data_IF_665264937368
#
_entry.id   IF_665264937368
#
_cell.length_a   1.000
_cell.length_b   1.000
_cell.length_c   1.000
_cell.angle_alpha   90.00
_cell.angle_beta   90.00
_cell.angle_gamma   90.00
#
_symmetry.space_group_name_H-M   'P 1'
#
loop_
_entity.id
_entity.type
_entity.pdbx_description
1 polymer ?
#
# COMPACT_ATOMS: atom_id res chain seq x y z
N UNK A 1 -4.17 -7.35 62.21
CA UNK A 1 -3.92 -7.75 60.24
C UNK A 1 -5.19 -6.88 59.52
N UNK A 2 -4.20 -6.27 58.88
CA UNK A 2 -5.07 -5.47 58.12
C UNK A 2 -5.62 -6.11 56.87
N UNK A 3 -6.95 -6.04 56.51
CA UNK A 3 -7.67 -6.73 55.46
C UNK A 3 -7.73 -5.99 54.30
N UNK A 4 -6.88 -6.57 52.84
CA UNK A 4 -6.62 -5.99 51.98
C UNK A 4 -8.41 -5.60 50.93
N UNK A 5 -8.14 -4.54 50.60
CA UNK A 5 -9.56 -3.87 49.63
C UNK A 5 -9.80 -5.50 49.05
N UNK A 6 -11.00 -5.39 48.48
CA UNK A 6 -11.35 -6.25 47.13
C UNK A 6 -11.36 -6.14 46.14
N UNK A 7 -10.70 -6.27 45.13
CA UNK A 7 -10.59 -6.02 43.72
C UNK A 7 -11.47 -6.18 42.82
N UNK A 8 -12.94 -6.46 43.06
CA UNK A 8 -14.32 -6.92 42.77
C UNK A 8 -14.41 -5.91 41.91
N UNK A 9 -14.84 -4.92 42.24
CA UNK A 9 -15.09 -3.47 41.84
C UNK A 9 -14.23 -2.83 40.83
N UNK A 10 -12.72 -3.53 40.19
CA UNK A 10 -12.20 -2.82 39.38
C UNK A 10 -12.62 -3.69 38.61
N UNK A 11 -12.36 -5.47 38.67
CA UNK A 11 -12.37 -6.15 37.92
C UNK A 11 -14.11 -5.45 36.78
N UNK A 12 -14.97 -5.56 37.58
CA UNK A 12 -16.33 -4.86 37.18
C UNK A 12 -16.01 -3.87 36.40
N UNK A 13 -15.20 -2.65 36.80
CA UNK A 13 -15.29 -1.65 35.86
C UNK A 13 -13.98 -1.71 34.25
N UNK A 14 -13.45 -2.66 34.71
CA UNK A 14 -12.94 -3.24 33.35
C UNK A 14 -13.85 -3.81 32.63
N UNK A 15 -14.30 -5.29 32.82
CA UNK A 15 -15.65 -5.45 32.09
C UNK A 15 -16.14 -4.68 31.39
N UNK A 16 -16.86 -3.67 32.42
CA UNK A 16 -17.88 -2.81 31.56
C UNK A 16 -17.40 -2.23 30.55
N UNK A 17 -15.67 -1.69 30.79
CA UNK A 17 -15.40 -0.43 29.61
C UNK A 17 -15.25 -1.41 28.71
N UNK A 18 -14.55 -2.13 28.79
CA UNK A 18 -14.44 -3.34 27.59
C UNK A 18 -15.72 -3.73 27.01
N UNK A 19 -16.86 -3.88 27.68
CA UNK A 19 -18.01 -3.76 26.95
C UNK A 19 -18.42 -2.95 26.07
N UNK A 20 -18.24 -1.75 26.61
CA UNK A 20 -18.83 -0.26 26.02
C UNK A 20 -17.68 0.37 25.14
N UNK A 21 -16.62 -0.50 25.32
CA UNK A 21 -15.28 -0.57 24.02
C UNK A 21 -16.16 -1.04 22.82
N UNK A 22 -16.65 -2.33 23.08
CA UNK A 22 -16.87 -3.29 22.07
C UNK A 22 -18.40 -2.83 21.32
N UNK A 23 -19.12 -2.44 22.27
CA UNK A 23 -20.56 -1.56 21.73
C UNK A 23 -20.29 -0.34 21.25
N UNK A 24 -19.00 0.58 20.71
CA UNK A 24 -19.16 1.64 20.21
C UNK A 24 -18.06 1.33 19.04
N UNK A 25 -17.29 0.06 18.74
CA UNK A 25 -17.20 -0.38 17.40
C UNK A 25 -18.46 -0.71 16.22
N UNK A 26 -18.47 0.43 15.62
CA UNK A 26 -19.02 1.03 14.59
C UNK A 26 -18.65 0.01 13.84
N UNK A 27 -19.07 -0.88 13.61
CA UNK A 27 -18.53 -1.96 12.14
C UNK A 27 -18.20 -1.04 11.19
N UNK A 28 -17.59 -1.10 10.47
CA UNK A 28 -16.51 -0.15 9.58
C UNK A 28 -17.38 -1.18 8.06
N UNK A 29 -17.93 -2.30 8.47
CA UNK A 29 -18.81 -3.00 7.46
C UNK A 29 -19.57 -1.86 6.53
N UNK A 30 -19.05 -1.88 5.62
CA UNK A 30 -20.45 -1.21 4.04
C UNK A 30 -19.66 0.37 4.77
N UNK A 31 -18.78 1.04 5.50
CA UNK A 31 -18.71 2.48 4.87
C UNK A 31 -17.35 2.52 3.55
N UNK A 32 -16.71 1.39 3.27
CA UNK A 32 -15.90 1.51 2.07
C UNK A 32 -16.25 -0.36 1.23
N UNK A 33 -16.64 0.87 -0.13
CA UNK A 33 -17.13 0.03 -1.04
C UNK A 33 -15.69 -0.94 -1.62
N UNK A 34 -14.47 -0.21 -2.20
CA UNK A 34 -13.23 0.09 -2.43
C UNK A 34 -12.28 0.19 -2.23
N UNK A 35 -11.16 -0.67 -2.28
CA UNK A 35 -9.82 -0.37 -1.66
C UNK A 35 -8.83 -0.13 -2.75
N UNK A 36 -8.24 0.62 -2.80
CA UNK A 36 -6.90 1.62 -3.43
C UNK A 36 -5.71 1.21 -2.65
N UNK A 37 -4.66 0.12 -3.17
CA UNK A 37 -3.69 0.19 -2.13
C UNK A 37 -1.94 0.59 -3.27
N UNK A 38 -0.96 1.38 -2.58
CA UNK A 38 -0.47 1.22 -3.26
C UNK A 38 1.25 1.23 -2.09
N UNK A 39 2.11 0.26 -2.52
CA UNK A 39 2.97 -0.35 -1.56
C UNK A 39 4.35 -0.61 -1.90
N UNK A 40 4.67 -1.36 -0.88
CA UNK A 40 5.88 -2.75 -1.58
C UNK A 40 5.85 -3.62 -0.89
N UNK A 41 6.76 -4.76 -0.51
CA UNK A 41 6.15 -6.14 -0.14
C UNK A 41 5.47 -6.45 0.66
N UNK A 42 4.97 -5.44 1.78
CA UNK A 42 4.23 -5.65 3.07
C UNK A 42 2.96 -5.47 2.17
N UNK A 43 2.76 -4.62 1.10
CA UNK A 43 1.08 -4.57 0.56
C UNK A 43 0.95 -5.50 -1.00
N UNK A 44 1.91 -6.03 -1.36
CA UNK A 44 2.18 -6.64 -3.19
C UNK A 44 1.38 -8.00 -2.68
N UNK A 45 0.13 -7.97 -3.34
CA UNK A 45 -0.64 -9.13 -3.41
C UNK A 45 -0.61 -9.78 -4.60
N UNK A 46 0.86 -9.58 -5.35
CA UNK A 46 0.90 -10.97 -6.72
C UNK A 46 1.29 -9.76 -7.69
N UNK A 47 1.94 -8.37 -7.63
CA UNK A 47 2.10 -7.60 -8.89
C UNK A 47 3.26 -7.65 -9.26
N UNK A 48 4.60 -8.26 -8.53
CA UNK A 48 5.70 -8.68 -8.75
C UNK A 48 5.85 -9.92 -9.42
N UNK A 49 5.27 -10.76 -8.79
CA UNK A 49 5.23 -12.13 -9.15
C UNK A 49 4.48 -12.15 -10.52
N UNK A 50 3.13 -11.19 -11.08
CA UNK A 50 2.95 -11.29 -12.01
C UNK A 50 3.79 -10.84 -13.53
N UNK A 51 4.33 -10.03 -12.96
CA UNK A 51 5.50 -8.72 -13.79
C UNK A 51 6.58 -10.18 -14.20
N UNK A 52 6.98 -10.84 -13.23
CA UNK A 52 8.52 -12.39 -13.14
C UNK A 52 8.15 -13.29 -12.73
N UNK A 53 7.16 -14.06 -12.99
CA UNK A 53 6.69 -15.20 -12.18
C UNK A 53 8.11 -15.82 -11.49
N UNK A 54 9.28 -15.50 -11.64
CA UNK A 54 10.67 -16.07 -11.00
C UNK A 54 11.03 -15.29 -9.74
N UNK A 55 9.94 -14.26 -9.42
CA UNK A 55 10.20 -13.53 -8.27
C UNK A 55 8.98 -13.71 -7.54
N UNK A 56 8.05 -14.74 -7.55
CA UNK A 56 7.30 -15.49 -6.47
C UNK A 56 7.60 -15.92 -5.45
N UNK A 57 7.36 -15.51 -4.28
CA UNK A 57 8.69 -16.09 -2.85
C UNK A 57 8.22 -17.50 -3.11
N UNK A 58 9.55 -18.48 -2.74
CA UNK A 58 9.14 -19.81 -1.87
C UNK A 58 8.87 -20.22 -1.26
N UNK A 59 8.69 -21.30 -0.84
CA UNK A 59 8.39 -22.13 0.33
C UNK A 59 8.83 -21.09 1.27
N UNK A 60 8.85 -20.76 2.40
CA UNK A 60 7.16 -21.05 3.35
C UNK A 60 5.91 -20.02 2.99
N UNK A 61 6.46 -19.16 1.62
CA UNK A 61 5.32 -18.06 1.54
C UNK A 61 4.06 -18.73 1.21
N UNK A 62 2.55 -18.18 1.93
CA UNK A 62 1.56 -19.05 1.70
C UNK A 62 1.14 -19.73 2.60
N UNK A 63 2.12 -20.87 3.37
CA UNK A 63 2.28 -21.74 4.28
C UNK A 63 0.63 -21.98 5.24
N UNK A 64 0.71 -20.93 5.93
CA UNK A 64 -1.09 -20.50 7.20
C UNK A 64 -1.72 -20.86 6.56
N UNK A 65 -1.81 -19.78 5.39
CA UNK A 65 -3.36 -18.97 5.45
C UNK A 65 -3.68 -19.84 3.37
N UNK A 66 -2.65 -19.92 2.47
CA UNK A 66 -3.25 -19.83 0.97
C UNK A 66 -2.74 -21.51 0.97
N UNK A 67 -2.18 -22.13 1.50
CA UNK A 67 -1.25 -23.27 1.57
C UNK A 67 -0.41 -23.38 -0.03
N UNK A 68 0.08 -22.28 -0.50
CA UNK A 68 1.00 -22.02 -1.47
C UNK A 68 1.46 -20.50 -1.52
N UNK A 69 2.12 -20.45 -2.63
CA UNK A 69 2.90 -19.14 -2.82
C UNK A 69 1.65 -18.17 -3.71
N UNK A 70 1.52 -17.00 -3.19
CA UNK A 70 0.18 -16.22 -3.97
C UNK A 70 1.08 -14.95 -4.43
N UNK A 71 2.69 -14.86 -4.56
CA UNK A 71 3.19 -13.59 -4.74
C UNK A 71 3.52 -12.66 -3.93
N UNK A 72 2.58 -13.06 -2.69
CA UNK A 72 2.60 -12.05 -1.38
C UNK A 72 3.73 -12.20 -0.47
N UNK A 73 4.74 -11.39 0.00
CA UNK A 73 5.88 -11.60 1.00
C UNK A 73 5.55 -11.88 2.51
N UNK A 74 4.76 -12.89 2.62
CA UNK A 74 4.19 -13.12 3.94
C UNK A 74 4.16 -15.04 4.21
N UNK A 75 3.89 -15.48 4.99
CA UNK A 75 3.82 -17.07 5.22
C UNK A 75 2.01 -17.14 4.95
N UNK A 76 1.25 -16.11 4.64
CA UNK A 76 -0.29 -16.04 4.48
C UNK A 76 -0.72 -14.89 3.95
N UNK A 77 -1.70 -14.11 4.86
CA UNK A 77 -2.35 -12.85 4.45
C UNK A 77 -1.26 -11.85 4.92
N UNK A 78 -1.43 -10.42 4.25
CA UNK A 78 -0.74 -8.88 4.25
C UNK A 78 -1.70 -8.57 5.34
N UNK A 79 -1.32 -7.34 5.90
CA UNK A 79 -2.51 -6.46 6.33
C UNK A 79 -3.66 -5.77 5.73
N UNK A 80 -3.37 -5.91 4.12
CA UNK A 80 -4.73 -5.08 3.23
C UNK A 80 -5.49 -6.16 3.63
N UNK A 81 -5.04 -7.19 3.63
CA UNK A 81 -5.95 -8.50 3.43
C UNK A 81 -6.98 -8.75 4.78
N UNK A 82 -6.24 -8.29 5.82
CA UNK A 82 -7.15 -8.16 7.11
C UNK A 82 -8.03 -6.79 7.42
N UNK A 83 -7.64 -5.79 6.36
CA UNK A 83 -8.70 -4.75 6.48
C UNK A 83 -9.84 -4.91 5.44
N UNK A 84 -9.57 -5.39 4.68
CA UNK A 84 -10.47 -5.78 3.25
C UNK A 84 -11.47 -6.96 4.28
N UNK A 85 -11.29 -7.88 4.39
CA UNK A 85 -12.05 -8.86 5.20
C UNK A 85 -12.80 -7.62 6.33
N UNK A 86 -11.85 -7.14 7.23
CA UNK A 86 -12.92 -6.55 8.07
C UNK A 86 -13.78 -5.65 7.81
N UNK A 87 -13.45 -4.49 6.71
CA UNK A 87 -14.76 -3.84 5.78
C UNK A 87 -15.92 -4.48 5.41
N UNK A 88 -15.58 -5.98 4.48
CA UNK A 88 -15.99 -7.10 4.37
C UNK A 88 -16.32 -6.72 2.90
N UNK A 89 -15.00 -6.80 2.30
CA UNK A 89 -14.45 -6.51 0.88
C UNK A 89 -13.89 -8.16 0.87
N UNK A 90 -13.91 -8.70 -0.59
CA UNK A 90 -12.90 -9.64 -0.66
C UNK A 90 -11.57 -9.33 -0.94
N UNK A 91 -11.00 -9.89 -1.17
CA UNK A 91 -9.49 -9.98 -1.38
C UNK A 91 -8.90 -8.83 -2.70
N UNK A 92 -8.06 -8.09 -2.52
CA UNK A 92 -7.88 -6.57 -3.80
C UNK A 92 -6.82 -7.32 -4.28
N UNK A 93 -7.34 -7.48 -5.85
CA UNK A 93 -6.51 -8.02 -6.82
C UNK A 93 -4.93 -7.04 -7.58
N UNK A 94 -4.13 -8.05 -7.61
CA UNK A 94 -2.94 -6.90 -8.33
C UNK A 94 -3.57 -6.41 -9.35
N UNK A 95 -2.92 -5.17 -9.48
CA UNK A 95 -3.35 -4.74 -10.78
C UNK A 95 -2.86 -5.09 -12.23
N UNK A 96 -1.64 -5.61 -12.17
CA UNK A 96 -0.92 -6.48 -13.14
C UNK A 96 -1.93 -7.68 -13.72
N UNK A 97 -2.56 -8.64 -12.51
CA UNK A 97 -2.78 -10.03 -13.21
C UNK A 97 -3.89 -9.83 -13.91
N UNK A 98 -4.49 -8.41 -14.20
CA UNK A 98 -5.93 -8.38 -15.13
C UNK A 98 -7.13 -8.50 -13.80
N UNK A 99 -8.33 -7.96 -13.86
CA UNK A 99 -9.09 -7.91 -12.50
C UNK A 99 -10.13 -9.00 -12.93
N UNK A 100 -9.64 -10.17 -13.63
CA UNK A 100 -10.12 -11.71 -14.02
C UNK A 100 -11.66 -10.98 -14.03
N UNK A 101 -12.88 -12.13 -14.21
CA UNK A 101 -14.15 -12.01 -14.28
C UNK A 101 -15.01 -11.39 -13.68
N UNK A 102 -14.53 -10.50 -12.90
CA UNK A 102 -15.30 -9.56 -11.80
C UNK A 102 -15.06 -8.39 -11.89
N UNK A 103 -14.05 -7.44 -12.99
CA UNK A 103 -13.67 -6.35 -12.98
C UNK A 103 -12.99 -5.67 -11.41
N UNK A 104 -12.20 -4.45 -11.34
CA UNK A 104 -11.61 -4.17 -9.99
C UNK A 104 -12.72 -3.04 -9.23
N UNK A 105 -13.93 -3.58 -9.44
CA UNK A 105 -14.89 -3.43 -8.50
C UNK A 105 -14.87 -3.07 -6.99
N UNK A 106 -13.81 -4.04 -6.44
CA UNK A 106 -13.92 -3.65 -5.48
C UNK A 106 -12.59 -2.54 -5.22
N UNK A 107 -11.89 -2.40 -6.04
CA UNK A 107 -10.41 -1.65 -5.92
C UNK A 107 -9.31 -2.35 -6.54
N UNK A 108 -8.29 -2.13 -7.16
CA UNK A 108 -6.92 -2.31 -6.93
C UNK A 108 -6.03 -2.71 -6.38
N UNK A 109 -4.68 -3.44 -6.15
CA UNK A 109 -3.29 -3.21 -5.77
C UNK A 109 -2.65 -2.89 -6.68
N UNK A 110 -1.40 -1.59 -6.41
CA UNK A 110 -0.74 -1.69 -6.91
C UNK A 110 0.47 -1.64 -6.53
N UNK A 111 1.24 -1.99 -5.34
CA UNK A 111 2.02 -2.10 -4.39
C UNK A 111 2.54 -3.40 -5.37
N UNK A 112 3.90 -3.13 -4.86
CA UNK A 112 5.26 -4.15 -5.72
C UNK A 112 6.14 -4.18 -4.88
N UNK A 113 6.44 -5.69 -4.06
CA UNK A 113 7.47 -5.86 -4.03
C UNK A 113 9.09 -5.55 -3.82
N UNK A 114 9.98 -5.51 -3.35
CA UNK A 114 10.99 -4.21 -3.43
C UNK A 114 10.55 -3.16 -4.13
N UNK A 115 9.67 -2.52 -3.94
CA UNK A 115 9.80 -1.14 -4.93
C UNK A 115 10.22 -0.06 -3.97
N UNK A 116 10.81 1.09 -4.57
CA UNK A 116 11.58 2.17 -4.01
C UNK A 116 10.67 3.46 -4.05
N UNK A 117 10.92 4.23 -3.00
CA UNK A 117 9.99 5.77 -2.96
C UNK A 117 10.73 6.54 -4.60
N UNK A 118 12.17 6.30 -4.63
CA UNK A 118 12.82 7.47 -5.08
C UNK A 118 12.40 6.68 -6.85
N UNK A 119 12.42 7.28 -7.90
CA UNK A 119 12.31 6.64 -9.50
C UNK A 119 13.75 5.62 -9.17
N UNK A 120 13.63 5.09 -10.27
CA UNK A 120 14.40 3.36 -10.77
C UNK A 120 15.54 4.21 -11.06
N UNK A 121 15.11 5.08 -12.40
CA UNK A 121 16.24 5.71 -13.25
C UNK A 121 17.22 6.40 -12.72
N UNK A 122 16.95 7.29 -11.19
CA UNK A 122 17.62 8.09 -10.42
C UNK A 122 18.47 7.54 -9.55
N UNK A 123 18.12 6.30 -9.04
CA UNK A 123 19.05 5.38 -8.61
C UNK A 123 19.94 5.07 -9.30
N UNK A 124 19.52 4.47 -10.57
CA UNK A 124 20.52 3.99 -11.47
C UNK A 124 21.58 5.08 -12.09
N UNK A 125 21.17 6.40 -12.52
CA UNK A 125 22.11 7.12 -12.27
C UNK A 125 23.13 7.56 -11.26
N UNK A 126 22.80 6.99 -10.20
CA UNK A 126 24.00 6.98 -8.87
C UNK A 126 24.82 6.14 -9.20
N UNK A 127 24.84 4.96 -9.74
CA UNK A 127 25.34 3.40 -9.65
C UNK A 127 24.50 3.04 -9.15
N UNK A 128 22.82 2.95 -8.73
CA UNK A 128 22.74 2.26 -7.61
C UNK A 128 21.84 1.21 -8.33
N UNK A 129 21.66 -0.08 -7.90
CA UNK A 129 20.51 -0.91 -8.81
C UNK A 129 19.62 -1.33 -7.94
N UNK A 130 18.63 -0.89 -7.94
CA UNK A 130 17.44 -1.64 -6.98
C UNK A 130 16.83 -2.83 -7.07
N UNK A 131 16.31 -3.36 -6.48
CA UNK A 131 16.28 -4.68 -5.85
C UNK A 131 14.91 -5.29 -7.11
N UNK A 132 14.23 -4.37 -6.80
CA UNK A 132 12.96 -4.39 -8.05
C UNK A 132 12.46 -3.37 -9.48
N UNK A 133 12.55 -3.54 -10.51
CA UNK A 133 12.33 -2.53 -11.49
C UNK A 133 11.05 -1.70 -11.10
N UNK A 134 10.67 -1.22 -9.88
CA UNK A 134 9.20 -0.64 -10.11
C UNK A 134 9.84 0.61 -8.59
N UNK A 135 8.99 1.57 -8.88
CA UNK A 135 9.00 2.57 -7.68
C UNK A 135 7.33 3.22 -7.67
N UNK A 136 7.32 3.63 -6.69
CA UNK A 136 6.00 4.78 -5.99
C UNK A 136 5.61 5.80 -7.62
N UNK A 137 6.72 5.95 -8.28
CA UNK A 137 6.12 6.84 -9.64
C UNK A 137 5.42 5.66 -10.68
N UNK A 138 5.86 4.77 -10.74
CA UNK A 138 5.08 3.95 -11.66
C UNK A 138 3.70 3.55 -11.21
N UNK A 139 3.58 2.92 -9.54
CA UNK A 139 2.34 2.73 -9.26
C UNK A 139 1.35 3.67 -9.60
N UNK A 140 2.09 4.86 -8.97
CA UNK A 140 1.51 6.25 -9.09
C UNK A 140 0.28 6.51 -10.83
N UNK A 141 1.47 6.04 -11.59
CA UNK A 141 1.22 5.81 -13.06
C UNK A 141 0.33 5.36 -13.65
N UNK A 142 0.10 3.56 -13.00
CA UNK A 142 -0.65 2.49 -13.21
C UNK A 142 -1.96 3.46 -12.53
N UNK A 143 -2.35 3.47 -10.71
CA UNK A 143 -3.01 3.74 -10.36
C UNK A 143 -3.56 5.45 -11.16
N UNK A 144 -3.09 6.24 -11.77
CA UNK A 144 -3.94 7.23 -13.26
C UNK A 144 -4.07 6.71 -14.44
N UNK A 145 -3.69 5.58 -14.90
CA UNK A 145 -4.26 5.41 -15.94
C UNK A 145 -5.82 4.27 -15.41
N UNK A 146 -5.58 3.49 -14.34
CA UNK A 146 -6.74 2.75 -14.43
C UNK A 146 -7.46 3.74 -13.76
N UNK A 147 -6.98 4.93 -13.14
CA UNK A 147 -8.51 6.13 -12.77
C UNK A 147 -9.20 6.42 -14.65
N UNK A 148 -8.38 7.34 -15.01
CA UNK A 148 -8.58 7.23 -16.76
C UNK A 148 -9.31 6.32 -17.18
N UNK A 149 -9.54 4.87 -16.67
CA UNK A 149 -9.96 3.31 -17.42
C UNK A 149 -11.74 3.23 -16.85
N UNK A 150 -11.59 4.08 -15.47
CA UNK A 150 -13.12 3.82 -14.74
C UNK A 150 -13.61 5.04 -14.36
N UNK A 151 -13.36 6.08 -14.87
CA UNK A 151 -13.94 7.49 -14.65
C UNK A 151 -13.82 8.36 -16.11
N UNK A 152 -15.12 8.22 -16.53
CA UNK A 152 -15.10 9.34 -17.79
C UNK A 152 -14.45 10.71 -17.51
N UNK A 153 -14.63 11.15 -16.01
CA UNK A 153 -14.32 12.70 -15.47
C UNK A 153 -14.11 12.30 -13.94
N UNK A 154 -12.85 12.89 -13.47
CA UNK A 154 -12.80 12.85 -11.51
C UNK A 154 -14.16 12.66 -11.03
N UNK A 155 -15.16 14.05 -11.93
CA UNK A 155 -16.28 14.64 -11.13
C UNK A 155 -17.27 13.07 -11.53
N UNK A 156 -16.87 12.57 -12.08
CA UNK A 156 -18.15 11.17 -12.28
C UNK A 156 -17.97 10.46 -11.20
N UNK A 157 -16.40 9.84 -11.05
CA UNK A 157 -16.16 9.06 -9.63
C UNK A 157 -15.77 9.70 -8.31
N UNK A 158 -16.07 10.88 -8.37
CA UNK A 158 -16.17 11.72 -6.98
C UNK A 158 -16.95 11.09 -5.65
N UNK A 159 -18.01 10.48 -6.12
CA UNK A 159 -18.78 9.56 -5.00
C UNK A 159 -18.34 8.01 -4.89
N UNK A 160 -17.71 7.38 -5.87
CA UNK A 160 -17.09 6.42 -5.77
C UNK A 160 -15.50 6.55 -4.54
N UNK A 161 -15.02 7.79 -4.84
CA UNK A 161 -14.26 7.66 -4.31
C UNK A 161 -14.40 8.37 -2.84
N UNK A 162 -15.06 8.34 -2.46
CA UNK A 162 -15.67 8.94 -1.33
C UNK A 162 -15.87 7.60 -0.23
N UNK A 163 -16.54 7.05 -1.13
CA UNK A 163 -16.57 5.52 -0.74
C UNK A 163 -15.66 4.77 -0.64
N UNK A 164 -14.22 5.30 -1.01
CA UNK A 164 -12.71 3.68 -1.33
C UNK A 164 -12.10 4.62 0.13
N UNK A 165 -11.47 3.34 0.19
CA UNK A 165 -10.03 3.75 1.32
C UNK A 165 -8.92 3.37 0.18
N UNK A 166 -7.94 4.55 0.04
CA UNK A 166 -6.79 4.62 -0.10
C UNK A 166 -5.37 4.44 1.11
N UNK A 167 -5.33 2.70 0.47
CA UNK A 167 -3.96 2.65 1.63
C UNK A 167 -2.73 2.45 0.87
N UNK A 168 -1.90 3.71 1.51
CA UNK A 168 -0.34 3.74 1.11
C UNK A 168 0.05 3.32 2.33
N UNK A 169 1.10 2.01 1.90
CA UNK A 169 1.64 1.51 2.47
C UNK A 169 3.05 1.68 3.19
N UNK A 170 3.86 1.72 3.38
CA UNK A 170 5.38 2.02 4.16
C UNK A 170 6.15 1.87 2.76
N UNK A 171 7.04 3.05 2.28
CA UNK A 171 8.06 3.36 1.40
C UNK A 171 9.21 3.76 2.08
N UNK A 172 10.21 3.40 1.21
CA UNK A 172 12.05 3.78 1.92
C UNK A 172 12.76 2.92 2.39
N UNK A 173 12.02 2.01 3.22
CA UNK A 173 13.26 0.79 3.60
C UNK A 173 14.13 0.67 2.34
N UNK A 174 13.48 -0.22 1.05
CA UNK A 174 13.80 -0.56 0.00
C UNK A 174 14.93 0.49 -0.72
N UNK A 175 14.38 1.95 -0.62
CA UNK A 175 15.55 2.45 -1.55
C UNK A 175 16.83 2.43 -0.31
N UNK A 176 17.07 2.54 0.98
CA UNK A 176 17.96 2.14 2.04
C UNK A 176 19.01 0.88 1.98
N UNK A 177 17.88 -0.17 1.89
CA UNK A 177 18.32 -1.55 1.78
C UNK A 177 19.44 -1.83 0.50
N UNK A 178 18.65 -1.33 -0.45
CA UNK A 178 19.23 -1.23 -1.87
C UNK A 178 20.17 -0.60 -1.92
N UNK A 179 20.57 0.34 -1.23
CA UNK A 179 22.14 0.82 -0.94
C UNK A 179 23.14 0.30 0.29
N UNK A 180 22.27 -0.39 0.89
CA UNK A 180 23.03 -0.88 2.55
C UNK A 180 24.09 -2.39 1.62
N UNK A 181 22.98 -3.14 0.49
CA UNK A 181 23.56 -4.38 -0.11
C UNK A 181 24.69 -3.99 -1.16
N UNK A 182 24.31 -2.82 -1.59
CA UNK A 182 25.69 -2.62 -2.43
C UNK A 182 27.14 -1.53 -1.39
N UNK A 183 27.22 -1.64 -0.41
CA UNK A 183 28.11 -1.53 0.63
C UNK A 183 27.86 0.39 0.73
N UNK A 184 27.15 0.67 0.11
CA UNK A 184 27.09 2.43 0.37
C UNK A 184 27.09 2.86 1.85
N UNK A 185 28.22 3.37 2.26
CA UNK A 185 28.28 3.88 3.29
C UNK A 185 26.74 5.00 4.04
N UNK A 186 26.70 4.13 5.91
CA UNK A 186 25.29 5.05 6.36
C UNK A 186 25.71 6.14 6.09
N UNK A 187 26.68 6.94 6.01
CA UNK A 187 26.28 8.57 6.14
C UNK A 187 26.14 9.17 4.67
N UNK A 188 26.67 8.61 4.03
CA UNK A 188 25.90 8.88 2.49
C UNK A 188 24.43 8.28 2.16
N UNK A 189 23.88 7.37 3.04
CA UNK A 189 22.81 6.97 2.52
C UNK A 189 21.55 7.62 3.48
N UNK A 190 22.37 8.08 4.80
CA UNK A 190 21.17 9.40 5.68
C UNK A 190 20.94 10.87 4.64
N UNK A 191 21.92 10.66 3.72
CA UNK A 191 21.67 12.17 2.56
C UNK A 191 20.20 11.99 1.87
N UNK A 192 19.86 10.48 1.28
CA UNK A 192 19.08 9.96 0.91
C UNK A 192 17.45 10.15 1.71
N UNK A 193 17.37 10.47 3.57
CA UNK A 193 16.17 10.59 4.19
C UNK A 193 15.44 12.00 3.71
N UNK A 194 15.87 12.99 3.38
CA UNK A 194 14.97 14.15 2.61
C UNK A 194 14.57 14.08 1.32
N UNK A 195 15.22 13.55 -0.02
CA UNK A 195 14.21 13.30 -1.15
C UNK A 195 13.02 11.99 -0.71
N UNK A 196 13.55 11.09 0.04
CA UNK A 196 12.79 9.82 -0.13
C UNK A 196 11.37 10.42 1.03
N UNK A 197 11.96 11.50 1.43
CA UNK A 197 10.67 11.77 2.46
C UNK A 197 9.16 12.26 1.28
N UNK A 198 10.17 13.70 1.15
CA UNK A 198 9.79 13.90 0.21
C UNK A 198 8.52 13.74 -1.18
N UNK A 199 9.30 12.67 -1.52
CA UNK A 199 8.52 12.01 -2.74
C UNK A 199 7.33 10.82 -2.03
N UNK A 200 7.17 10.70 -0.59
CA UNK A 200 6.34 9.73 -0.27
C UNK A 200 5.16 11.01 -0.12
N UNK A 201 6.02 12.25 0.78
CA UNK A 201 4.67 13.40 1.06
C UNK A 201 4.00 13.63 -0.54
N UNK A 202 4.58 14.06 -1.41
CA UNK A 202 4.23 14.12 -3.02
C UNK A 202 3.23 13.20 -3.49
N UNK A 203 3.54 11.84 -3.36
CA UNK A 203 2.50 10.58 -3.31
C UNK A 203 1.08 10.98 -2.68
N UNK A 204 1.01 10.92 -1.51
CA UNK A 204 0.42 11.39 -0.50
C UNK A 204 -0.53 12.45 -1.12
N UNK A 205 0.04 13.26 -1.54
CA UNK A 205 -0.50 14.78 -1.87
C UNK A 205 -1.51 14.29 -3.18
N UNK A 206 -0.67 13.65 -4.04
CA UNK A 206 -1.76 13.49 -5.53
C UNK A 206 -2.58 12.33 -5.64
N UNK A 207 -2.57 11.30 -4.37
CA UNK A 207 -3.49 10.25 -4.15
C UNK A 207 -4.52 10.97 -3.38
N UNK A 208 -4.84 12.48 -2.45
CA UNK A 208 -6.14 12.88 -2.09
C UNK A 208 -7.25 13.20 -3.84
N UNK A 209 -8.47 13.13 -3.54
CA UNK A 209 -8.98 12.87 -4.06
C UNK A 209 -9.09 14.84 -4.84
N UNK A 210 -8.75 15.85 -3.73
CA UNK A 210 -9.03 17.07 -4.39
C UNK A 210 -7.81 17.68 -5.27
N UNK A 211 -6.41 17.24 -4.77
CA UNK A 211 -5.30 17.06 -5.58
C UNK A 211 -5.16 16.48 -7.09
N UNK A 212 -5.84 15.03 -6.80
CA UNK A 212 -6.15 14.49 -8.11
C UNK A 212 -7.13 14.85 -9.57
N UNK A 213 -8.33 15.58 -9.16
CA UNK A 213 -8.90 16.63 -9.63
C UNK A 213 -8.56 17.70 -10.24
N UNK A 214 -7.43 18.68 -9.51
CA UNK A 214 -6.01 19.72 -9.92
C UNK A 214 -5.10 18.82 -10.74
N UNK A 215 -4.98 17.69 -10.94
CA UNK A 215 -3.40 16.78 -11.78
C UNK A 215 -3.99 16.68 -12.66
N UNK A 216 -5.16 16.20 -12.92
CA UNK A 216 -5.35 15.66 -14.47
C UNK A 216 -5.66 16.82 -15.39
N UNK A 217 -6.25 18.10 -14.41
CA UNK A 217 -6.44 19.27 -15.08
C UNK A 217 -5.47 19.52 -16.04
N UNK A 218 -4.40 19.54 -15.21
CA UNK A 218 -3.14 20.38 -15.09
C UNK A 218 -2.26 19.51 -15.90
N UNK A 219 -2.26 18.26 -16.32
CA UNK A 219 -1.13 17.57 -17.32
C UNK A 219 -0.89 18.23 -18.76
N UNK A 220 -0.18 18.97 -18.61
CA UNK A 220 0.45 19.49 -19.79
C UNK A 220 2.20 18.66 -19.78
N UNK A 221 2.96 17.55 -20.14
CA UNK A 221 3.48 16.44 -21.10
C UNK A 221 4.50 17.02 -19.80
N UNK A 222 5.17 16.47 -18.65
CA UNK A 222 6.47 16.48 -17.80
C UNK A 222 7.16 15.76 -18.85
N UNK A 223 7.60 16.76 -19.82
CA UNK A 223 9.01 16.93 -20.52
C UNK A 223 10.23 17.64 -19.51
N UNK A 224 11.45 17.67 -19.32
CA UNK A 224 12.14 17.97 -18.56
C UNK A 224 12.66 17.99 -17.21
N UNK A 225 13.46 16.49 -17.22
CA UNK A 225 14.41 16.88 -16.74
C UNK A 225 15.72 16.33 -17.22
N UNK A 226 16.40 17.23 -18.21
CA UNK A 226 17.59 16.50 -18.95
C UNK A 226 18.62 17.72 -18.54
N UNK A 227 20.05 17.54 -18.21
CA UNK A 227 21.17 17.78 -18.10
C UNK A 227 21.81 17.86 -16.19
#
# INVERSE_FOLDING_TARGET
MASFPSFQPLIKLIILTFLLGLARSKVIKGRYKAIYCIGDSLADTGNLATYNATNTPPFPYGETYFHRSTGRYSNGRLIIDFIAQEIGLPFIPPYLDGSGGHGFKWGANFAVSGATALPVRFLQAMGITPLAPMSLDVQLGWFKKFLSSICESIASCSDHFKESLFFISEFGINDYDTMLLQGINRTQIRTFVPPVIKKIQRAIDVSTCQTLSTTITLEQPFSHYGA
#
